data_IF_185493054441
#
_entry.id   IF_185493054441
#
_cell.length_a   1.000
_cell.length_b   1.000
_cell.length_c   1.000
_cell.angle_alpha   90.00
_cell.angle_beta   90.00
_cell.angle_gamma   90.00
#
_symmetry.space_group_name_H-M   'P 1'
#
loop_
_entity.id
_entity.type
_entity.pdbx_description
1 polymer ?
#
# COMPACT_ATOMS: atom_id res chain seq x y z
N UNK A 1 2.37 66.50 -9.58
CA UNK A 1 2.17 66.67 -8.37
C UNK A 1 1.94 65.09 -8.31
N UNK A 2 2.83 64.66 -7.51
CA UNK A 2 2.36 63.24 -7.41
C UNK A 2 2.42 61.54 -7.70
N UNK A 3 3.95 61.36 -7.50
CA UNK A 3 3.98 59.66 -7.97
C UNK A 3 3.04 58.75 -7.45
N UNK A 4 2.88 57.69 -7.81
CA UNK A 4 3.44 56.84 -7.19
C UNK A 4 3.92 55.59 -8.24
N UNK A 5 5.14 54.72 -8.04
CA UNK A 5 5.75 53.66 -9.21
C UNK A 5 4.84 52.58 -7.93
N UNK A 6 4.51 51.68 -8.76
CA UNK A 6 4.10 50.51 -8.09
C UNK A 6 3.62 49.16 -9.39
N UNK A 7 4.66 48.10 -9.41
CA UNK A 7 5.68 47.56 -9.01
C UNK A 7 4.99 46.36 -8.87
N UNK A 8 4.05 45.27 -10.05
CA UNK A 8 4.33 43.84 -10.62
C UNK A 8 5.07 43.39 -11.16
N UNK A 9 6.16 42.68 -10.92
CA UNK A 9 6.65 41.26 -12.02
C UNK A 9 6.14 40.06 -11.68
N UNK A 10 4.94 39.86 -12.91
CA UNK A 10 4.40 38.62 -13.03
C UNK A 10 5.43 37.91 -13.70
N UNK A 11 6.26 36.91 -13.57
CA UNK A 11 7.15 35.86 -13.45
C UNK A 11 6.80 35.13 -14.42
N UNK A 12 7.56 34.52 -15.43
CA UNK A 12 6.41 33.16 -16.22
C UNK A 12 7.32 32.41 -16.00
N UNK A 13 6.39 31.37 -15.33
CA UNK A 13 6.88 30.25 -14.97
C UNK A 13 6.64 29.43 -16.31
N UNK A 14 7.54 28.92 -16.52
CA UNK A 14 7.60 27.46 -17.85
C UNK A 14 6.92 26.63 -17.37
N UNK A 15 5.85 26.07 -17.94
CA UNK A 15 4.72 24.95 -18.02
C UNK A 15 5.53 23.53 -18.77
N UNK A 16 7.15 23.18 -18.75
CA UNK A 16 7.51 21.76 -19.30
C UNK A 16 6.09 20.69 -18.54
N UNK A 17 5.39 20.68 -19.07
CA UNK A 17 4.05 19.78 -19.01
C UNK A 17 5.37 18.18 -19.20
N UNK A 18 5.43 17.72 -18.46
CA UNK A 18 6.00 16.45 -17.63
C UNK A 18 5.63 15.05 -18.32
N UNK A 19 6.15 14.55 -19.39
CA UNK A 19 5.75 13.18 -19.39
C UNK A 19 6.11 12.71 -18.69
N UNK A 20 5.52 12.03 -17.69
CA UNK A 20 4.65 10.78 -17.07
C UNK A 20 3.52 10.37 -16.94
N UNK A 21 3.51 9.54 -18.11
CA UNK A 21 2.21 8.02 -17.97
C UNK A 21 1.84 7.98 -17.11
N UNK A 22 1.46 8.31 -15.74
CA UNK A 22 1.09 7.30 -14.56
C UNK A 22 0.60 6.37 -14.67
N UNK A 23 0.90 5.46 -15.24
CA UNK A 23 1.14 3.89 -15.25
C UNK A 23 0.73 3.40 -13.84
N UNK A 24 -0.24 3.18 -13.78
CA UNK A 24 -0.88 2.82 -12.40
C UNK A 24 -0.19 1.90 -11.56
N UNK A 25 0.55 2.73 -10.35
CA UNK A 25 1.35 1.43 -9.42
C UNK A 25 -0.01 0.64 -9.31
N UNK A 26 0.20 -0.48 -9.17
CA UNK A 26 -0.40 -1.76 -8.86
C UNK A 26 -0.02 -1.68 -7.32
N UNK A 27 -0.76 -1.63 -6.67
CA UNK A 27 -0.89 -1.78 -5.27
C UNK A 27 -0.07 -3.13 -4.76
N UNK A 28 1.27 -2.83 -4.93
CA UNK A 28 2.05 -3.88 -4.08
C UNK A 28 1.89 -3.71 -2.93
N UNK A 29 0.97 -3.82 -1.92
CA UNK A 29 0.86 -3.80 -0.59
C UNK A 29 2.22 -4.24 -0.23
N UNK A 30 3.13 -3.49 0.83
CA UNK A 30 4.19 -3.76 1.10
C UNK A 30 4.37 -5.39 1.38
N UNK A 31 5.51 -6.09 1.43
CA UNK A 31 5.73 -7.26 1.63
C UNK A 31 6.07 -7.41 3.20
N UNK A 32 5.21 -6.82 3.88
CA UNK A 32 6.10 -6.24 5.49
C UNK A 32 6.12 -7.95 6.07
N UNK A 33 7.06 -8.10 6.87
CA UNK A 33 7.42 -9.41 7.52
C UNK A 33 5.73 -9.87 8.36
N UNK A 34 5.51 -10.99 7.79
CA UNK A 34 4.52 -11.41 8.89
C UNK A 34 5.20 -12.21 10.52
N UNK A 35 6.43 -11.66 10.80
CA UNK A 35 7.00 -11.49 12.33
C UNK A 35 6.71 -10.43 12.83
N UNK A 36 6.76 -9.25 12.58
CA UNK A 36 6.07 -8.01 12.81
C UNK A 36 4.58 -7.79 13.11
N UNK A 37 3.76 -8.64 12.80
CA UNK A 37 2.06 -8.77 12.61
C UNK A 37 1.89 -9.50 11.57
N UNK A 38 0.04 -9.03 11.40
CA UNK A 38 -0.51 -9.38 10.23
C UNK A 38 -0.49 -8.95 9.29
N UNK A 39 -0.12 -9.47 8.11
CA UNK A 39 0.50 -9.30 6.72
C UNK A 39 -0.39 -9.59 5.62
N UNK A 40 -1.11 -8.47 5.07
CA UNK A 40 -2.41 -8.68 3.89
C UNK A 40 -1.80 -9.35 2.60
N UNK A 41 -2.06 -10.57 2.22
CA UNK A 41 -1.16 -11.34 1.17
C UNK A 41 -2.20 -11.14 0.20
N UNK A 42 -3.48 -11.21 -0.18
CA UNK A 42 -4.82 -10.40 -1.02
C UNK A 42 -5.67 -9.63 -0.41
N UNK A 43 -6.67 -8.50 -0.96
CA UNK A 43 -7.42 -8.22 -0.74
C UNK A 43 -8.37 -7.59 -1.71
N UNK A 44 -9.42 -7.90 -1.76
CA UNK A 44 -10.47 -6.98 -2.63
C UNK A 44 -11.62 -6.93 -2.21
N UNK A 45 -12.55 -6.70 -3.09
CA UNK A 45 -13.95 -6.17 -2.56
C UNK A 45 -14.66 -7.33 -1.55
N UNK A 46 -14.23 -8.69 -2.11
CA UNK A 46 -14.87 -9.76 -1.37
C UNK A 46 -14.37 -10.96 -0.53
N UNK A 47 -13.08 -10.75 -0.92
CA UNK A 47 -12.35 -11.84 -0.14
C UNK A 47 -11.25 -11.01 0.40
N UNK A 48 -10.52 -11.91 1.40
CA UNK A 48 -9.12 -10.82 2.26
C UNK A 48 -8.15 -12.33 2.35
N UNK A 49 -7.15 -12.34 2.46
CA UNK A 49 -6.23 -13.38 2.55
C UNK A 49 -5.12 -12.52 3.78
N UNK A 50 -4.82 -12.75 4.74
CA UNK A 50 -3.76 -12.37 5.31
C UNK A 50 -2.90 -13.74 6.15
N UNK A 51 -1.54 -13.18 6.49
CA UNK A 51 -0.56 -14.35 7.34
C UNK A 51 0.09 -13.74 8.71
N UNK A 52 -0.06 -14.42 9.69
CA UNK A 52 1.07 -13.60 10.98
C UNK A 52 1.68 -14.81 11.22
N UNK A 53 3.11 -14.63 11.80
CA UNK A 53 4.07 -15.37 12.08
C UNK A 53 3.24 -15.60 14.07
N UNK A 54 3.14 -17.03 14.49
CA UNK A 54 3.29 -16.88 15.82
C UNK A 54 4.15 -17.82 16.67
N UNK A 55 5.24 -17.59 16.94
CA UNK A 55 6.67 -18.50 16.42
C UNK A 55 7.09 -19.01 15.89
N UNK A 56 7.45 -20.27 15.27
CA UNK A 56 7.53 -20.55 13.93
C UNK A 56 6.65 -21.09 12.96
N UNK A 57 5.64 -20.74 13.30
CA UNK A 57 4.02 -21.36 13.40
C UNK A 57 3.38 -20.28 12.47
N UNK A 58 2.95 -20.81 11.04
CA UNK A 58 2.42 -19.46 9.83
C UNK A 58 1.37 -19.95 10.10
N UNK A 59 0.69 -18.89 10.31
CA UNK A 59 -0.96 -18.58 10.15
C UNK A 59 -1.76 -17.86 9.55
N UNK A 60 -2.25 -18.63 8.34
CA UNK A 60 -3.17 -18.27 7.41
C UNK A 60 -4.69 -17.81 7.74
N UNK A 61 -5.11 -16.79 7.92
CA UNK A 61 -6.50 -16.65 7.79
C UNK A 61 -7.04 -15.95 6.33
N UNK A 62 -7.84 -16.55 5.78
CA UNK A 62 -8.69 -15.94 4.67
C UNK A 62 -9.76 -16.02 5.37
N UNK A 63 -10.59 -14.61 4.80
CA UNK A 63 -11.58 -14.10 4.92
C UNK A 63 -12.62 -13.90 3.87
N UNK A 64 -13.82 -14.23 3.89
CA UNK A 64 -14.63 -13.43 3.07
C UNK A 64 -15.71 -13.09 3.38
N UNK A 65 -16.48 -12.15 2.69
CA UNK A 65 -17.35 -10.91 3.22
C UNK A 65 -18.89 -11.67 3.14
N UNK A 66 -19.10 -13.49 2.52
CA UNK A 66 -20.00 -13.97 2.62
C UNK A 66 -20.18 -14.83 3.63
N UNK A 67 -19.20 -14.78 4.66
CA UNK A 67 -18.90 -15.96 5.97
C UNK A 67 -18.10 -17.13 5.35
N UNK A 68 -17.47 -17.60 4.10
CA UNK A 68 -16.90 -18.53 3.61
C UNK A 68 -15.38 -18.20 3.92
N UNK A 69 -15.33 -18.25 4.73
CA UNK A 69 -13.56 -18.03 5.19
C UNK A 69 -12.84 -19.34 5.92
N UNK A 70 -11.55 -18.97 6.04
CA UNK A 70 -11.28 -20.22 6.56
C UNK A 70 -9.38 -20.23 7.62
N UNK A 71 -8.86 -20.98 8.15
CA UNK A 71 -7.67 -20.89 8.83
C UNK A 71 -6.80 -21.79 8.66
N UNK A 72 -5.62 -21.50 7.95
CA UNK A 72 -5.07 -22.52 7.31
C UNK A 72 -3.15 -22.09 8.61
N UNK A 73 -2.62 -23.50 9.21
CA UNK A 73 -1.75 -23.04 9.97
C UNK A 73 -0.46 -24.30 9.63
N UNK A 74 0.95 -23.65 9.19
CA UNK A 74 1.56 -24.63 8.76
C UNK A 74 2.68 -24.18 9.81
N UNK A 75 2.94 -25.06 10.79
CA UNK A 75 4.51 -25.35 11.94
C UNK A 75 5.73 -25.37 10.91
N UNK A 76 6.75 -24.71 11.60
CA UNK A 76 7.95 -24.77 11.32
C UNK A 76 7.92 -23.92 9.80
N UNK A 77 7.21 -22.86 9.57
CA UNK A 77 7.11 -22.36 8.50
C UNK A 77 8.49 -21.62 8.14
N UNK A 78 9.56 -21.55 6.81
CA UNK A 78 11.02 -20.82 6.75
C UNK A 78 10.49 -19.36 6.94
N UNK A 79 9.17 -18.83 6.63
CA UNK A 79 8.58 -17.38 6.71
C UNK A 79 8.92 -16.75 8.02
N UNK A 80 8.65 -17.66 9.35
CA UNK A 80 8.51 -17.67 10.53
C UNK A 80 10.23 -17.61 11.73
N UNK A 81 10.98 -18.43 10.90
CA UNK A 81 12.75 -18.91 11.65
C UNK A 81 13.68 -18.01 11.01
#
# INVERSE_FOLDING_TARGET
>A
MKSRVTGMVLGLVVLTACGASSTAAADTQPNMNPRTGWVVVREDRQVGVSKVCDGSTLIYHAFAYNGNGGLAVIANSPECS
#
